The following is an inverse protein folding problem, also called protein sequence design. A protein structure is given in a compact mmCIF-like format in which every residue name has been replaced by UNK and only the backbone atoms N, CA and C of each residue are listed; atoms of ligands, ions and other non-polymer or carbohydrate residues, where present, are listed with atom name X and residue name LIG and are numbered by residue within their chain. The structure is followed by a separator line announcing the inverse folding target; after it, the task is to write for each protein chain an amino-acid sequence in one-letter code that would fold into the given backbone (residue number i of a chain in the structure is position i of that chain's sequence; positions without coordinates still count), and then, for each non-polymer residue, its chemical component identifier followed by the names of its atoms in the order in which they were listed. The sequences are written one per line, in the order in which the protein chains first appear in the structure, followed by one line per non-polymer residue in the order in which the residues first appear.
data_IF_854691544733
#
_entry.id   IF_854691544733
#
_cell.length_a   1.000
_cell.length_b   1.000
_cell.length_c   1.000
_cell.angle_alpha   90.00
_cell.angle_beta   90.00
_cell.angle_gamma   90.00
#
_symmetry.space_group_name_H-M   'P 1'
#
loop_
_entity.id
_entity.type
_entity.pdbx_description
1 polymer ?
#
# COMPACT_ATOMS: atom_id res chain seq x y z
N UNK A 1 -11.31 -17.28 14.56
CA UNK A 1 -10.42 -17.41 13.61
C UNK A 1 -10.47 -16.87 12.50
N UNK A 2 -9.95 -15.60 12.08
CA UNK A 2 -10.37 -14.46 10.78
C UNK A 2 -10.38 -15.32 9.25
N UNK A 3 -10.95 -15.35 8.51
CA UNK A 3 -10.95 -15.74 7.27
C UNK A 3 -9.57 -15.50 6.46
N UNK A 4 -9.70 -14.20 6.73
CA UNK A 4 -7.75 -13.61 6.30
C UNK A 4 -7.06 -14.27 6.31
N UNK A 5 -6.81 -14.67 8.04
CA UNK A 5 -5.45 -15.59 8.29
C UNK A 5 -5.45 -16.97 7.75
N UNK A 6 -7.26 -17.66 7.68
CA UNK A 6 -6.75 -18.96 6.61
C UNK A 6 -6.55 -18.27 5.32
N UNK A 7 -6.61 -17.55 4.78
CA UNK A 7 -6.24 -17.29 3.43
C UNK A 7 -4.64 -17.14 2.78
N UNK A 8 -3.98 -16.42 3.72
CA UNK A 8 -2.92 -15.41 3.90
C UNK A 8 -1.99 -16.18 4.65
N UNK A 9 -1.81 -17.47 5.70
CA UNK A 9 -1.56 -17.65 6.77
C UNK A 9 -1.70 -16.51 8.18
N UNK A 10 -0.74 -17.03 9.48
CA UNK A 10 -0.91 -16.54 10.43
C UNK A 10 0.52 -16.03 10.53
N UNK A 11 0.21 -14.28 10.69
CA UNK A 11 1.12 -13.36 10.98
C UNK A 11 1.06 -12.15 12.33
N UNK A 12 2.19 -12.50 12.96
CA UNK A 12 1.89 -11.72 14.00
C UNK A 12 2.58 -10.14 13.92
N UNK A 13 2.72 -9.70 12.66
CA UNK A 13 2.47 -8.33 12.07
C UNK A 13 1.46 -7.63 11.63
N UNK A 14 0.36 -7.62 12.60
CA UNK A 14 -1.12 -6.52 11.92
C UNK A 14 -0.07 -5.60 11.15
N UNK A 15 0.86 -4.65 11.27
CA UNK A 15 1.21 -3.41 10.52
C UNK A 15 1.69 -3.53 9.64
N UNK A 16 2.42 -4.46 9.36
CA UNK A 16 2.72 -5.09 7.72
C UNK A 16 1.52 -5.39 6.82
N UNK A 17 0.32 -5.75 7.37
CA UNK A 17 -0.97 -5.79 6.47
C UNK A 17 -1.33 -4.24 6.21
N UNK A 18 -1.10 -4.02 7.29
CA UNK A 18 -1.63 -2.46 6.79
C UNK A 18 -0.97 -1.79 6.28
N UNK A 19 0.33 -1.58 6.01
CA UNK A 19 1.20 -0.78 5.29
C UNK A 19 1.66 -1.79 3.92
N UNK A 20 1.64 -2.74 3.61
CA UNK A 20 1.67 -3.36 2.19
C UNK A 20 1.00 -4.12 2.01
N UNK A 21 -0.18 -4.11 1.79
CA UNK A 21 -1.33 -5.35 2.30
C UNK A 21 -1.23 -6.14 0.75
N UNK A 22 -0.61 -5.29 -0.62
CA UNK A 22 -0.42 -6.69 -1.54
C UNK A 22 0.85 -7.72 -1.47
N UNK A 23 1.96 -6.88 -0.72
CA UNK A 23 3.03 -7.71 -0.32
C UNK A 23 2.53 -8.97 0.72
N UNK A 24 1.03 -8.86 1.81
CA UNK A 24 0.73 -9.92 2.55
C UNK A 24 0.11 -11.21 1.52
N UNK A 25 -0.34 -10.88 0.40
CA UNK A 25 -1.13 -11.88 -0.27
C UNK A 25 -0.10 -12.83 -1.10
N UNK A 26 1.09 -11.65 -1.04
CA UNK A 26 2.70 -12.62 -1.76
C UNK A 26 3.25 -13.41 -0.41
N UNK A 27 3.02 -13.57 0.49
CA UNK A 27 3.57 -14.21 1.57
C UNK A 27 3.07 -15.74 1.47
N UNK A 28 4.10 -16.54 2.03
CA UNK A 28 3.85 -18.30 1.55
C UNK A 28 3.88 -18.56 0.17
N UNK A 29 3.60 -17.56 -0.88
CA UNK A 29 3.51 -18.47 -2.03
C UNK A 29 5.01 -18.60 -2.57
N UNK A 30 5.25 -19.93 -3.05
CA UNK A 30 6.79 -20.10 -3.60
C UNK A 30 7.20 -19.30 -5.24
N UNK A 31 8.17 -18.72 -4.63
CA UNK A 31 8.85 -17.55 -5.84
C UNK A 31 9.17 -17.88 -6.67
N UNK A 32 9.20 -18.87 -7.20
CA UNK A 32 9.77 -19.67 -8.22
C UNK A 32 8.85 -20.38 -9.07
N UNK A 33 7.75 -21.27 -8.61
CA UNK A 33 6.25 -21.57 -8.70
C UNK A 33 6.15 -21.26 -10.31
N UNK A 34 5.73 -21.68 -11.22
CA UNK A 34 4.80 -21.24 -12.19
C UNK A 34 3.52 -20.92 -12.02
N UNK A 35 2.74 -21.25 -11.23
CA UNK A 35 1.62 -21.40 -10.42
C UNK A 35 1.30 -19.98 -9.52
N UNK A 36 2.11 -19.68 -9.28
CA UNK A 36 2.42 -18.16 -8.47
C UNK A 36 1.74 -17.29 -9.09
N UNK A 37 1.47 -17.11 -10.21
CA UNK A 37 0.62 -15.77 -10.62
C UNK A 37 -1.37 -16.55 -10.20
N UNK A 38 -1.21 -17.46 -10.59
CA UNK A 38 -2.47 -18.15 -10.53
C UNK A 38 -2.92 -18.64 -8.87
N UNK A 39 -1.99 -18.55 -8.08
CA UNK A 39 -2.18 -18.50 -6.45
C UNK A 39 -2.28 -17.58 -6.17
N UNK A 40 -1.50 -16.30 -6.86
CA UNK A 40 -1.87 -14.78 -6.61
C UNK A 40 -3.22 -14.40 -6.79
N UNK A 41 -3.75 -14.29 -8.18
CA UNK A 41 -5.28 -14.14 -8.35
C UNK A 41 -6.31 -15.08 -7.79
N UNK A 42 -6.18 -16.36 -7.13
CA UNK A 42 -6.92 -17.04 -6.67
C UNK A 42 -7.21 -16.57 -4.93
N UNK A 43 -5.62 -16.07 -4.77
CA UNK A 43 -5.86 -15.33 -3.17
C UNK A 43 -6.59 -13.86 -3.23
N UNK A 44 -6.45 -13.06 -4.15
CA UNK A 44 -7.14 -12.45 -4.65
C UNK A 44 -8.95 -12.29 -4.64
N UNK A 45 -8.99 -13.48 -5.34
CA UNK A 45 -10.80 -13.39 -5.86
C UNK A 45 -11.30 -14.02 -3.99
N UNK A 46 -10.54 -15.02 -3.42
CA UNK A 46 -11.05 -15.29 -1.54
C UNK A 46 -10.88 -14.58 -0.95
N UNK A 47 -10.06 -13.15 -1.24
CA UNK A 47 -9.94 -12.13 -0.21
C UNK A 47 -10.91 -11.14 -0.71
N UNK A 48 -11.33 -10.73 -1.96
CA UNK A 48 -12.38 -9.77 -2.14
C UNK A 48 -13.98 -10.48 -2.25
N UNK A 49 -13.85 -11.98 -1.94
CA UNK A 49 -15.39 -12.46 -1.18
C UNK A 49 -15.53 -12.11 -0.14
N UNK A 50 -14.49 -12.44 0.85
CA UNK A 50 -14.84 -12.46 2.51
C UNK A 50 -14.53 -11.03 2.72
N UNK A 51 -13.84 -9.97 1.91
CA UNK A 51 -13.93 -8.57 1.99
C UNK A 51 -15.20 -8.20 2.11
N UNK A 52 -16.37 -8.54 0.90
CA UNK A 52 -17.62 -8.42 0.54
C UNK A 52 -18.66 -8.60 1.40
N UNK A 53 -18.33 -10.41 1.94
CA UNK A 53 -18.99 -10.73 3.10
C UNK A 53 -19.05 -10.11 4.45
N UNK A 54 -17.50 -9.09 4.97
CA UNK A 54 -17.60 -8.84 5.56
C UNK A 54 -18.03 -7.27 6.13
N UNK A 55 -17.77 -6.67 4.81
CA UNK A 55 -19.39 -5.26 4.56
C UNK A 55 -20.40 -5.49 4.84
N UNK A 56 -20.28 -6.87 4.20
CA UNK A 56 -22.34 -6.90 3.91
C UNK A 56 -22.89 -7.37 5.75
N UNK A 57 -21.69 -7.87 6.41
CA UNK A 57 -22.71 -8.27 7.84
C UNK A 57 -22.28 -6.68 8.33
N UNK A 58 -21.18 -6.28 8.25
CA UNK A 58 -21.16 -5.01 9.22
C UNK A 58 -22.30 -4.14 9.10
N UNK A 59 -22.69 -3.82 7.82
CA UNK A 59 -24.16 -3.22 7.34
C UNK A 59 -25.55 -3.62 7.70
N UNK A 60 -25.12 -4.48 7.86
CA UNK A 60 -26.43 -5.61 8.81
C UNK A 60 -26.96 -5.46 10.35
N UNK A 61 -25.43 -4.84 10.60
CA UNK A 61 -25.29 -4.58 12.75
C UNK A 61 -25.84 -3.32 12.78
N UNK A 62 -26.48 -2.99 14.05
CA UNK A 62 -27.55 -1.78 14.19
C UNK A 62 -26.23 -0.61 14.63
N UNK A 63 -25.25 -0.55 15.00
CA UNK A 63 -24.66 0.27 15.33
C UNK A 63 -23.61 0.65 13.70
N UNK A 64 -24.35 2.11 13.64
CA UNK A 64 -24.02 2.92 12.33
C UNK A 64 -22.22 3.24 12.39
N UNK A 65 -22.21 3.80 13.50
CA UNK A 65 -20.76 4.24 13.84
C UNK A 65 -19.98 3.52 13.62
N UNK A 66 -20.04 2.61 14.98
CA UNK A 66 -18.92 1.37 14.98
C UNK A 66 -18.62 0.73 13.45
N UNK A 67 -19.76 0.50 12.96
CA UNK A 67 -19.55 -0.03 11.56
C UNK A 67 -18.95 0.93 10.62
N UNK A 68 -19.16 2.01 10.63
CA UNK A 68 -18.16 3.07 9.32
C UNK A 68 -16.75 2.85 9.94
N UNK A 69 -16.45 2.76 11.20
CA UNK A 69 -15.36 2.86 11.70
C UNK A 69 -14.20 1.63 10.97
N UNK A 70 -15.23 0.44 11.28
CA UNK A 70 -14.56 -0.56 11.30
C UNK A 70 -14.77 -1.15 9.22
N UNK A 71 -15.51 -0.51 8.65
CA UNK A 71 -15.90 -0.06 7.16
C UNK A 71 -14.28 0.60 6.66
N UNK A 72 -14.16 1.86 7.32
CA UNK A 72 -12.80 2.57 6.94
C UNK A 72 -11.59 1.69 7.36
N UNK A 73 -11.74 0.88 8.80
CA UNK A 73 -10.57 0.19 8.86
C UNK A 73 -10.10 -1.25 7.61
N UNK A 74 -11.07 -1.37 7.04
CA UNK A 74 -10.79 -2.50 5.46
C UNK A 74 -10.56 -1.57 4.60
N UNK A 75 -10.39 -0.04 4.09
CA UNK A 75 -10.04 0.78 2.96
C UNK A 75 -9.25 0.07 2.30
N UNK A 76 -7.85 -0.35 2.92
CA UNK A 76 -6.76 -1.22 1.57
C UNK A 76 -7.15 -1.85 0.86
N UNK A 77 -7.99 -3.21 1.92
CA UNK A 77 -8.83 -4.61 0.90
C UNK A 77 -9.54 -3.74 -0.05
N UNK A 78 -10.71 -2.99 0.21
CA UNK A 78 -11.52 -2.46 -0.34
C UNK A 78 -10.88 -1.47 -1.64
N UNK A 79 -10.28 -0.83 -1.63
CA UNK A 79 -9.27 -0.49 -3.10
C UNK A 79 -9.13 -1.20 -3.54
N UNK A 80 -8.52 -2.37 -2.88
CA UNK A 80 -8.10 -3.81 -3.86
C UNK A 80 -8.74 -4.22 -4.64
N UNK A 81 -9.64 -4.68 -3.92
CA UNK A 81 -11.04 -5.29 -4.25
C UNK A 81 -11.93 -4.70 -5.31
N UNK A 82 -11.92 -3.18 -5.24
CA UNK A 82 -12.16 -2.09 -6.03
C UNK A 82 -11.80 -2.71 -7.77
N UNK A 83 -10.55 -2.38 -7.34
CA UNK A 83 -9.69 -2.28 -9.09
C UNK A 83 -9.91 -3.48 -9.37
N UNK A 84 -9.67 -4.73 -8.53
CA UNK A 84 -10.00 -5.92 -9.12
C UNK A 84 -11.51 -6.44 -9.38
N UNK A 85 -12.63 -5.81 -9.25
CA UNK A 85 -13.89 -6.17 -9.78
C UNK A 85 -14.20 -4.64 -11.10
N UNK A 86 -13.51 -3.74 -10.83
CA UNK A 86 -14.28 -2.59 -11.73
C UNK A 86 -13.13 -2.57 -12.86
N UNK A 87 -12.12 -3.04 -12.80
CA UNK A 87 -11.00 -3.35 -13.77
C UNK A 87 -10.38 -4.35 -14.00
N UNK A 88 -11.09 -5.50 -13.62
CA UNK A 88 -10.60 -6.74 -13.94
C UNK A 88 -9.72 -7.32 -14.90
N UNK A 89 -9.51 -7.13 -16.23
CA UNK A 89 -9.01 -7.20 -17.10
C UNK A 89 -7.57 -6.69 -17.12
N UNK A 90 -7.15 -5.60 -17.21
CA UNK A 90 -6.26 -4.47 -16.55
C UNK A 90 -5.94 -4.97 -15.00
N UNK A 91 -6.36 -5.54 -14.22
CA UNK A 91 -5.61 -5.87 -13.02
C UNK A 91 -5.26 -7.23 -13.29
N UNK A 92 -6.20 -7.76 -13.65
CA UNK A 92 -5.58 -9.69 -14.19
C UNK A 92 -4.50 -10.18 -14.93
N UNK A 93 -4.28 -8.61 -16.21
CA UNK A 93 -3.65 -8.93 -17.07
C UNK A 93 -2.34 -8.07 -16.86
N UNK A 94 -1.96 -7.29 -15.90
CA UNK A 94 -1.00 -6.49 -15.53
C UNK A 94 -0.30 -6.57 -14.26
N UNK A 95 -1.40 -5.69 -13.46
CA UNK A 95 -0.86 -5.80 -12.14
C UNK A 95 -0.28 -7.17 -11.29
N UNK A 96 -1.63 -7.87 -11.43
CA UNK A 96 -1.80 -9.67 -10.66
C UNK A 96 0.07 -9.83 -11.04
N UNK A 97 0.37 -10.24 -12.85
CA UNK A 97 1.60 -10.83 -12.90
C UNK A 97 2.97 -10.04 -12.52
N UNK A 98 2.56 -8.58 -12.73
CA UNK A 98 4.12 -7.66 -12.42
C UNK A 98 4.44 -7.98 -10.86
N UNK A 99 2.95 -8.21 -10.04
CA UNK A 99 3.47 -7.53 -8.40
C UNK A 99 3.83 -8.92 -8.39
N UNK A 100 3.43 -10.29 -8.63
CA UNK A 100 4.11 -11.62 -8.36
C UNK A 100 5.24 -12.05 -8.87
N UNK A 101 5.66 -11.47 -10.08
CA UNK A 101 7.23 -11.68 -10.48
C UNK A 101 8.05 -10.57 -9.39
N UNK A 102 7.66 -9.63 -9.22
CA UNK A 102 8.42 -8.58 -8.89
C UNK A 102 8.28 -7.99 -7.35
N UNK A 103 6.84 -8.01 -6.78
CA UNK A 103 6.89 -7.59 -5.21
C UNK A 103 8.01 -7.92 -4.55
N UNK A 104 7.66 -9.38 -4.45
CA UNK A 104 9.29 -9.25 -3.23
C UNK A 104 10.94 -8.94 -3.18
N UNK A 105 10.49 -8.30 -4.24
CA UNK A 105 12.00 -7.59 -4.92
C UNK A 105 12.11 -6.09 -4.38
N UNK A 106 10.72 -5.50 -5.10
CA UNK A 106 9.85 -4.23 -4.22
C UNK A 106 9.89 -4.21 -2.62
N UNK A 107 9.52 -5.33 -2.07
CA UNK A 107 10.08 -5.30 -0.65
C UNK A 107 11.16 -5.32 0.22
N UNK A 108 12.11 -6.08 -0.38
CA UNK A 108 12.92 -6.32 -0.58
C UNK A 108 13.97 -5.22 -0.46
N UNK A 109 13.96 -4.07 -1.29
CA UNK A 109 14.83 -3.17 -1.72
C UNK A 109 14.12 -2.02 -0.85
N UNK A 110 12.85 -2.04 -0.14
CA UNK A 110 12.04 -1.06 0.88
C UNK A 110 12.29 -1.27 1.84
N UNK A 111 12.65 -2.52 2.53
CA UNK A 111 12.82 -3.03 3.58
C UNK A 111 12.85 -2.29 4.52
N UNK A 112 14.42 -1.34 4.92
CA UNK A 112 14.16 0.18 5.64
C UNK A 112 13.31 0.40 6.31
N UNK A 113 12.53 1.33 4.85
CA UNK A 113 11.67 2.33 4.94
C UNK A 113 10.44 1.65 5.54
N UNK A 114 10.38 0.30 5.11
CA UNK A 114 9.19 -0.35 5.44
C UNK A 114 9.04 -1.01 7.30
N UNK A 115 10.57 -1.43 7.75
CA UNK A 115 10.65 -1.34 9.24
C UNK A 115 10.81 -0.12 10.04
N UNK A 116 10.90 0.92 9.58
CA UNK A 116 10.77 2.55 10.07
C UNK A 116 9.42 2.45 10.45
N UNK A 117 8.54 2.14 9.56
CA UNK A 117 6.96 3.05 9.20
C UNK A 117 6.06 1.78 10.16
N UNK A 118 6.63 0.47 10.11
CA UNK A 118 6.21 -0.50 10.99
C UNK A 118 6.39 0.43 12.43
N UNK A 119 7.35 0.67 12.87
CA UNK A 119 7.77 0.67 14.16
C UNK A 119 6.86 2.00 14.46
N UNK A 120 6.87 2.88 13.65
CA UNK A 120 6.22 4.60 13.75
C UNK A 120 4.77 4.07 14.09
N UNK A 121 3.89 3.02 13.46
CA UNK A 121 2.75 2.60 13.35
C UNK A 121 2.19 1.66 14.68
N UNK A 122 3.32 1.39 15.09
CA UNK A 122 3.15 0.16 16.69
C UNK A 122 3.38 1.53 17.39
N UNK A 123 4.45 2.23 17.43
CA UNK A 123 4.75 3.38 18.44
C UNK A 123 3.03 3.82 18.73
N UNK A 124 2.44 4.59 17.55
CA UNK A 124 1.14 4.99 17.83
C UNK A 124 0.55 4.74 18.11
N UNK A 125 -0.01 3.01 18.34
CA UNK A 125 -0.79 1.84 18.64
C UNK A 125 -0.35 2.19 20.14
N UNK A 126 0.80 1.73 20.61
CA UNK A 126 1.02 1.11 21.68
C UNK A 126 1.09 2.58 22.69
N UNK A 127 2.11 3.40 22.65
CA UNK A 127 1.55 4.87 23.31
C UNK A 127 0.55 5.35 23.50
N UNK A 128 -0.56 5.12 23.00
CA UNK A 128 -1.54 5.44 23.26
C UNK A 128 -2.01 7.37 22.82
N UNK A 129 -2.63 7.60 23.79
CA UNK A 129 -3.51 9.09 23.60
C UNK A 129 -2.27 10.55 24.08
N UNK A 130 -1.09 9.92 25.40
CA UNK A 130 -0.12 10.64 25.87
C UNK A 130 0.80 11.27 24.87
N UNK A 131 1.13 10.98 23.57
CA UNK A 131 1.84 11.37 22.90
C UNK A 131 1.78 11.08 21.69
N UNK A 132 0.55 11.28 20.96
CA UNK A 132 0.11 10.87 19.81
C UNK A 132 0.32 11.98 18.80
N UNK A 133 0.34 13.00 19.19
CA UNK A 133 1.04 14.27 18.18
C UNK A 133 2.28 13.87 17.54
N UNK A 134 3.11 13.58 18.96
CA UNK A 134 5.09 13.19 18.37
C UNK A 134 4.62 12.04 16.95
N UNK A 135 4.17 10.69 18.02
CA UNK A 135 4.15 9.81 17.33
C UNK A 135 3.43 10.04 15.34
N UNK A 136 2.48 10.93 15.76
CA UNK A 136 1.59 11.28 14.22
C UNK A 136 2.36 11.75 13.23
N UNK A 137 3.85 13.08 13.70
CA UNK A 137 4.36 13.02 12.81
C UNK A 137 5.45 12.13 12.27
N UNK A 138 5.81 11.60 13.09
CA UNK A 138 6.93 10.12 13.07
C UNK A 138 6.13 9.40 12.07
N UNK A 139 5.03 8.85 11.99
CA UNK A 139 4.27 8.15 11.47
C UNK A 139 4.11 8.42 9.96
N UNK A 140 3.68 10.04 9.92
CA UNK A 140 3.67 10.62 8.59
C UNK A 140 4.83 11.15 7.66
N UNK A 141 5.79 11.12 8.12
CA UNK A 141 7.27 11.08 7.56
C UNK A 141 7.75 9.61 7.09
N UNK A 142 7.41 8.49 7.85
CA UNK A 142 7.91 7.94 7.85
C UNK A 142 6.82 6.91 6.70
N UNK A 143 5.63 7.06 6.37
CA UNK A 143 4.31 6.69 5.41
C UNK A 143 5.23 7.44 3.98
N UNK A 144 5.94 8.59 4.04
CA UNK A 144 6.46 9.75 2.95
C UNK A 144 7.50 8.66 2.44
N UNK A 145 8.40 8.20 3.52
CA UNK A 145 9.63 8.11 2.89
C UNK A 145 9.28 6.22 2.62
N UNK A 146 8.40 5.59 2.63
CA UNK A 146 8.10 4.13 2.39
C UNK A 146 7.49 4.36 1.31
N UNK A 147 6.68 5.38 0.81
CA UNK A 147 6.06 5.35 -0.72
C UNK A 147 7.07 5.82 -1.39
N UNK A 148 7.63 6.69 -1.08
CA UNK A 148 8.75 6.99 -1.97
C UNK A 148 9.79 6.05 -2.02
N UNK A 149 9.83 5.15 -1.58
CA UNK A 149 10.64 3.77 -2.14
C UNK A 149 9.88 2.82 -2.82
N UNK A 150 8.73 2.21 -2.10
CA UNK A 150 7.60 1.61 -2.69
C UNK A 150 7.44 1.80 -4.00
N UNK A 151 6.97 2.96 -4.39
CA UNK A 151 6.51 3.43 -5.48
C UNK A 151 7.60 4.18 -6.75
N UNK A 152 9.15 3.70 -6.39
CA UNK A 152 10.01 4.39 -7.53
C UNK A 152 10.27 2.48 -7.72
N UNK A 153 10.41 1.75 -6.82
CA UNK A 153 11.05 0.51 -7.09
C UNK A 153 9.62 -0.05 -7.81
N UNK A 154 9.04 -0.12 -7.66
CA UNK A 154 7.42 -0.24 -8.49
C UNK A 154 7.07 0.20 -9.64
N UNK A 155 7.98 1.22 -10.15
CA UNK A 155 7.88 1.62 -11.35
C UNK A 155 9.06 0.91 -12.11
N UNK A 156 10.29 0.98 -11.71
CA UNK A 156 11.46 0.39 -12.25
C UNK A 156 10.96 -0.84 -12.44
N UNK A 157 10.24 -1.77 -11.82
CA UNK A 157 9.99 -3.10 -12.39
C UNK A 157 8.86 -3.23 -13.11
N UNK A 158 7.86 -2.54 -12.87
CA UNK A 158 6.54 -3.14 -13.54
C UNK A 158 6.06 -1.29 -14.20
N UNK A 159 6.99 -0.53 -14.32
CA UNK A 159 6.23 0.63 -15.02
C UNK A 159 5.43 1.46 -14.63
N UNK A 160 4.57 2.50 -15.31
CA UNK A 160 3.81 3.51 -14.72
C UNK A 160 2.49 2.75 -14.25
N UNK A 161 2.04 2.00 -14.57
CA UNK A 161 0.58 1.49 -14.80
C UNK A 161 0.57 0.93 -12.97
N UNK A 162 1.54 0.43 -12.96
CA UNK A 162 1.80 -0.33 -11.45
C UNK A 162 1.86 1.01 -10.24
N UNK A 163 2.72 1.97 -10.94
CA UNK A 163 3.19 3.25 -10.01
C UNK A 163 1.87 3.87 -9.52
N UNK A 164 0.88 4.11 -10.63
CA UNK A 164 -0.46 4.63 -10.49
C UNK A 164 -1.22 4.19 -9.29
N UNK A 165 -1.23 2.59 -10.02
CA UNK A 165 -2.26 1.98 -8.67
C UNK A 165 -1.93 1.88 -7.03
N UNK A 166 -0.44 1.63 -7.11
CA UNK A 166 0.05 1.73 -5.74
C UNK A 166 -0.12 3.55 -4.73
N UNK A 167 0.21 4.58 -5.82
CA UNK A 167 0.05 5.93 -5.53
C UNK A 167 -1.55 6.25 -4.66
N UNK A 168 -2.23 5.82 -5.64
CA UNK A 168 -3.63 5.75 -5.88
C UNK A 168 -4.01 4.75 -4.42
N UNK A 169 -3.80 3.63 -4.33
CA UNK A 169 -3.77 2.78 -2.68
C UNK A 169 -3.46 3.67 -1.61
N UNK A 170 -1.70 4.14 -1.71
CA UNK A 170 -1.34 4.40 -0.51
C UNK A 170 -2.32 5.43 0.20
N UNK A 171 -2.74 6.70 -1.32
CA UNK A 171 -3.09 7.92 -0.89
C UNK A 171 -4.42 7.45 0.03
N UNK A 172 -5.59 6.40 -0.42
CA UNK A 172 -6.90 6.39 -0.21
C UNK A 172 -6.26 5.99 1.39
N UNK A 173 -5.82 4.58 1.55
CA UNK A 173 -5.06 4.89 2.77
C UNK A 173 -4.94 5.21 3.98
N UNK A 174 -3.71 5.96 3.03
CA UNK A 174 -3.51 7.14 4.82
C UNK A 174 -4.58 8.25 5.16
N UNK A 175 -5.27 8.60 3.85
CA UNK A 175 -6.05 9.65 3.74
C UNK A 175 -7.18 9.10 4.82
N UNK A 176 -7.62 7.62 4.75
CA UNK A 176 -8.39 7.39 5.94
C UNK A 176 -8.00 6.89 7.21
N UNK A 177 -7.08 6.84 7.18
CA UNK A 177 -6.08 6.68 8.34
C UNK A 177 -6.06 7.98 9.52
N UNK A 178 -5.73 9.03 8.76
CA UNK A 178 -5.99 10.48 9.44
C UNK A 178 -7.19 10.93 9.81
N UNK A 179 -8.45 10.54 8.81
CA UNK A 179 -10.06 11.10 8.65
C UNK A 179 -10.41 9.76 10.73
N UNK A 180 -10.41 8.89 10.31
CA UNK A 180 -10.02 7.84 11.90
C UNK A 180 -9.66 8.43 12.85
N UNK A 181 -8.41 9.51 12.71
CA UNK A 181 -7.50 9.46 13.81
C UNK A 181 -8.48 11.42 14.23
N UNK A 182 -8.61 11.52 13.11
CA UNK A 182 -9.94 13.00 13.79
C UNK A 182 -10.66 12.77 14.35
N UNK A 183 -11.75 11.48 13.77
CA UNK A 183 -12.82 11.17 14.45
C UNK A 183 -12.64 10.55 15.92
N UNK A 184 -11.84 10.18 16.27
CA UNK A 184 -11.73 9.62 17.62
C UNK A 184 -11.14 10.66 18.64
N UNK A 185 -11.27 11.87 18.14
CA UNK A 185 -11.16 12.97 19.19
C UNK A 185 -9.57 13.35 19.68
N UNK A 186 -9.03 12.21 19.33
CA UNK A 186 -7.49 12.45 20.14
C UNK A 186 -6.24 12.96 19.19
N UNK A 187 -7.02 14.01 18.17
CA UNK A 187 -6.28 14.92 17.83
C UNK A 187 -7.03 16.22 16.97
N UNK A 188 -6.19 16.92 17.88
CA UNK A 188 -6.79 18.24 18.00
C UNK A 188 -6.38 19.05 16.17
N UNK A 189 -5.63 18.87 16.10
CA UNK A 189 -4.62 19.21 14.75
C UNK A 189 -3.34 18.24 14.35
N UNK A 190 -4.00 17.87 12.96
CA UNK A 190 -3.21 17.18 12.34
C UNK A 190 -1.39 18.13 12.00
N UNK A 191 -0.40 16.97 12.27
CA UNK A 191 1.00 17.98 12.28
C UNK A 191 1.37 18.31 10.50
N UNK A 192 1.82 19.11 10.12
CA UNK A 192 2.10 19.69 8.87
C UNK A 192 3.05 18.70 8.24
N UNK A 193 3.71 17.63 8.83
CA UNK A 193 4.15 16.53 7.73
C UNK A 193 2.91 15.38 7.38
N UNK A 194 1.94 15.67 8.18
CA UNK A 194 0.70 14.95 7.10
C UNK A 194 -0.16 15.83 6.48
N UNK A 195 -0.16 16.93 6.76
CA UNK A 195 -1.22 17.85 5.37
C UNK A 195 -0.55 17.90 4.00
N UNK A 196 0.37 16.91 3.48
CA UNK A 196 0.40 16.57 2.39
C UNK A 196 -0.18 15.67 2.08
N UNK A 197 -0.92 15.02 2.60
CA UNK A 197 -1.72 13.66 2.80
C UNK A 197 -3.49 14.13 2.99
N UNK A 198 -3.93 15.36 3.90
CA UNK A 198 -4.62 15.89 4.18
C UNK A 198 -5.32 16.95 3.03
N UNK A 199 -4.49 17.38 1.94
CA UNK A 199 -4.84 18.47 0.91
C UNK A 199 -5.33 17.86 -0.20
N UNK A 200 -7.10 17.96 -0.75
CA UNK A 200 -7.21 17.51 -1.59
C UNK A 200 -6.15 17.56 -3.16
N UNK A 201 -5.45 16.94 -3.57
CA UNK A 201 -4.18 17.26 -4.18
C UNK A 201 -4.95 17.28 -5.47
N UNK A 202 -5.02 18.39 -5.95
CA UNK A 202 -5.19 18.89 -7.60
C UNK A 202 -3.66 18.84 -8.76
N UNK A 203 -2.36 18.17 -7.75
CA UNK A 203 -1.76 18.70 -8.37
C UNK A 203 -0.62 17.84 -8.13
N UNK A 204 -0.17 17.04 -9.43
CA UNK A 204 0.26 15.69 -9.63
C UNK A 204 2.07 16.36 -9.28
N UNK A 205 2.64 17.13 -8.83
CA UNK A 205 3.88 17.79 -9.05
C UNK A 205 5.05 16.56 -8.47
N UNK A 206 5.13 16.31 -7.14
CA UNK A 206 5.92 15.79 -6.78
C UNK A 206 6.44 14.18 -7.38
N UNK A 207 5.42 13.79 -8.07
CA UNK A 207 5.10 12.61 -8.97
C UNK A 207 5.48 12.76 -10.21
N UNK A 208 5.79 13.89 -10.63
CA UNK A 208 5.62 14.40 -12.61
C UNK A 208 7.19 14.97 -11.95
N UNK A 209 7.64 15.80 -11.20
CA UNK A 209 8.76 16.07 -11.54
C UNK A 209 9.75 15.07 -11.45
N UNK A 210 9.73 14.27 -10.50
CA UNK A 210 10.81 12.76 -10.56
C UNK A 210 10.31 12.20 -11.26
N UNK A 211 9.26 11.73 -12.31
CA UNK A 211 9.04 10.85 -13.75
C UNK A 211 10.21 11.86 -14.54
N UNK A 212 10.43 13.28 -14.59
CA UNK A 212 11.08 13.60 -15.24
C UNK A 212 12.31 13.47 -15.07
N UNK A 213 12.76 13.40 -13.49
CA UNK A 213 14.39 13.29 -13.21
C UNK A 213 14.52 11.21 -13.64
N UNK A 214 13.71 10.36 -13.34
CA UNK A 214 14.03 9.45 -13.57
C UNK A 214 14.37 8.58 -15.42
N UNK A 215 13.02 9.83 -16.51
CA UNK A 215 13.36 9.40 -17.50
C UNK A 215 14.25 9.82 -17.84
N UNK A 216 15.42 11.01 -17.48
CA UNK A 216 16.33 11.51 -17.35
C UNK A 216 17.55 10.43 -17.11
N UNK A 217 17.53 10.19 -16.03
CA UNK A 217 18.53 9.01 -15.64
C UNK A 217 18.10 7.55 -16.74
N UNK A 218 17.13 7.65 -17.08
CA UNK A 218 17.21 6.15 -17.69
C UNK A 218 18.06 6.40 -19.51
N UNK A 219 17.42 7.65 -19.76
CA UNK A 219 17.99 8.04 -20.70
C UNK A 219 19.59 8.08 -20.73
N UNK A 220 20.56 8.69 -19.62
CA UNK A 220 21.90 8.84 -19.62
C UNK A 220 22.44 7.69 -19.33
N UNK A 221 21.59 6.57 -18.42
CA UNK A 221 22.37 5.35 -18.74
C UNK A 221 22.18 4.30 -20.11
N UNK A 222 21.17 4.53 -20.80
CA UNK A 222 21.26 3.98 -22.43
C UNK A 222 22.29 4.62 -23.00
N UNK A 223 22.67 5.81 -22.85
CA UNK A 223 24.19 5.95 -23.46
C UNK A 223 25.20 5.21 -23.46
N UNK A 224 25.55 5.33 -22.04
CA UNK A 224 26.41 4.70 -21.63
C UNK A 224 26.75 2.95 -22.33
N UNK A 225 25.73 2.53 -22.57
CA UNK A 225 25.85 0.65 -23.36
C UNK A 225 26.17 0.87 -24.72
N UNK A 226 26.05 1.76 -25.39
CA UNK A 226 26.27 1.68 -27.02
C UNK A 226 27.47 2.31 -27.17
N UNK A 227 28.68 2.95 -26.30
CA UNK A 227 29.68 3.35 -26.77
C UNK A 227 31.45 1.87 -26.17
N UNK A 228 30.66 1.05 -25.57
CA UNK A 228 31.63 -0.13 -24.86
C UNK A 228 31.44 -1.06 -26.26
N UNK A 229 31.00 -0.86 -27.77
CA UNK A 229 31.79 -1.88 -28.47
C UNK A 229 32.37 -1.05 -30.04
N UNK A 230 33.34 -0.55 -29.61
CA UNK A 230 34.54 -0.01 -30.58
C UNK A 230 35.77 0.39 -29.96
N UNK A 231 36.52 -0.86 -29.54
CA UNK A 231 38.39 -0.84 -29.47
C UNK A 231 38.69 -1.38 -29.73
#
# INVERSE_FOLDING_TARGET
MNGMTHILGASDYWAKDLITPLHTILIGLPKTSRHRIISFAHRIDDICKLNAEFASCIKNCGDQTIGDILLKGQISWTSICDAYHYNTDDFLSFIVPCWSRHGNDVVTLCATQTAVLQHAASSLVDNGIEMVNEHLDDLCNSVIMHDKCYVRQSNKFCGLKMHEFLINLSRRNFRTLLELLKESGLIKRLPDSCEHWAKKSLNHNWHNERENAQRRDISASGEVMLNVGNG
#
